data_IF_828848504528
#
_entry.id   IF_828848504528
#
_cell.length_a   1.000
_cell.length_b   1.000
_cell.length_c   1.000
_cell.angle_alpha   90.00
_cell.angle_beta   90.00
_cell.angle_gamma   90.00
#
_symmetry.space_group_name_H-M   'P 1'
#
loop_
_entity.id
_entity.type
_entity.pdbx_description
1 polymer ?
#
# COMPACT_ATOMS: atom_id res chain seq x y z
N UNK A 1 13.88 7.86 -2.83
CA UNK A 1 13.78 9.61 -3.75
C UNK A 1 14.13 10.46 -2.54
N UNK A 2 14.49 11.45 -2.15
CA UNK A 2 14.54 12.11 -0.65
C UNK A 2 13.20 13.31 -1.72
N UNK A 3 13.26 13.83 -0.60
CA UNK A 3 11.68 14.92 -0.66
C UNK A 3 12.51 16.20 -1.40
N UNK A 4 11.65 17.05 -2.32
CA UNK A 4 12.16 18.37 -3.34
C UNK A 4 12.31 19.51 -1.87
N UNK A 5 13.50 19.27 -1.76
CA UNK A 5 13.29 21.34 -1.26
C UNK A 5 12.17 22.39 -1.89
N UNK A 6 11.91 23.01 -0.86
CA UNK A 6 11.12 23.58 -1.17
C UNK A 6 10.97 24.76 -2.32
N UNK A 7 12.58 25.48 -2.35
CA UNK A 7 13.26 26.46 -3.03
C UNK A 7 13.27 25.91 -4.63
N UNK A 8 13.33 24.46 -4.66
CA UNK A 8 13.91 24.02 -5.78
C UNK A 8 12.32 23.01 -6.69
N UNK A 9 11.20 23.57 -5.54
CA UNK A 9 9.76 23.34 -6.24
C UNK A 9 9.73 24.20 -7.54
N UNK A 10 8.86 23.35 -8.29
CA UNK A 10 8.08 24.27 -9.24
C UNK A 10 6.78 24.80 -8.92
N UNK A 11 6.36 25.94 -9.50
CA UNK A 11 4.90 25.92 -9.14
C UNK A 11 3.36 25.47 -8.91
N UNK A 12 3.41 24.19 -9.99
CA UNK A 12 2.76 23.22 -10.16
C UNK A 12 3.21 21.91 -9.26
N UNK A 13 4.31 21.69 -8.33
CA UNK A 13 5.05 21.32 -6.99
C UNK A 13 4.15 21.76 -6.04
N UNK A 14 4.50 23.08 -6.08
CA UNK A 14 3.98 23.78 -4.77
C UNK A 14 2.58 24.01 -4.72
N UNK A 15 1.65 23.88 -5.67
CA UNK A 15 0.45 23.71 -5.63
C UNK A 15 0.07 22.47 -4.80
N UNK A 16 0.32 21.62 -5.80
CA UNK A 16 0.24 20.30 -5.43
C UNK A 16 0.69 19.80 -4.07
N UNK A 17 1.73 20.12 -3.54
CA UNK A 17 2.17 20.26 -2.03
C UNK A 17 1.02 21.18 -1.14
N UNK A 18 1.02 22.21 -1.67
CA UNK A 18 -0.44 23.13 -0.96
C UNK A 18 -1.77 22.44 -0.71
N UNK A 19 -2.16 22.01 -1.72
CA UNK A 19 -3.68 20.95 -1.55
C UNK A 19 -3.57 19.89 -1.09
N UNK A 20 -2.19 18.79 -0.98
CA UNK A 20 -2.58 18.03 -0.28
C UNK A 20 -2.23 18.28 1.32
N UNK A 21 -1.40 19.08 1.72
CA UNK A 21 -1.16 19.33 2.99
C UNK A 21 -2.38 20.41 3.48
N UNK A 22 -3.23 21.04 2.84
CA UNK A 22 -4.63 21.28 3.28
C UNK A 22 -5.79 20.18 3.52
N UNK A 23 -5.73 19.32 3.29
CA UNK A 23 -6.56 18.21 3.35
C UNK A 23 -6.43 17.41 4.34
N UNK A 24 -7.22 16.34 4.23
CA UNK A 24 -7.29 15.26 5.88
C UNK A 24 -6.27 14.77 6.04
N UNK A 25 -5.26 14.14 4.71
CA UNK A 25 -3.80 13.68 4.98
C UNK A 25 -2.77 13.96 5.50
N UNK A 26 -2.72 16.02 5.96
CA UNK A 26 -1.86 16.71 6.22
C UNK A 26 -0.53 17.30 5.78
N UNK A 27 -0.08 16.01 4.75
CA UNK A 27 1.08 16.84 4.34
C UNK A 27 1.26 15.83 2.93
N UNK A 28 3.00 16.02 2.85
CA UNK A 28 3.45 15.21 1.56
C UNK A 28 4.28 13.93 2.41
N UNK A 29 3.59 12.74 2.37
CA UNK A 29 4.53 12.02 3.10
C UNK A 29 4.56 10.68 2.44
N UNK A 30 5.05 9.56 2.60
CA UNK A 30 5.19 8.12 2.31
C UNK A 30 5.39 8.30 0.52
N UNK A 31 4.24 7.88 -0.19
CA UNK A 31 4.21 7.49 -1.63
C UNK A 31 4.46 9.44 -2.53
N UNK A 32 3.50 10.24 -1.77
CA UNK A 32 3.56 11.16 -2.34
C UNK A 32 4.91 11.97 -2.20
N UNK A 33 5.73 11.57 -1.55
CA UNK A 33 7.15 12.54 -1.77
C UNK A 33 7.79 12.26 -2.80
N UNK A 34 7.60 10.95 -3.23
CA UNK A 34 8.29 10.39 -4.54
C UNK A 34 7.22 11.46 -5.80
N UNK A 35 5.72 10.82 -6.00
CA UNK A 35 4.71 10.99 -7.09
C UNK A 35 4.71 12.51 -6.55
N UNK A 36 5.49 13.65 -6.24
CA UNK A 36 5.34 15.33 -6.44
C UNK A 36 6.21 15.57 -7.27
N UNK A 37 6.83 14.33 -7.95
CA UNK A 37 7.43 15.02 -9.41
C UNK A 37 6.76 14.63 -10.46
N UNK A 38 5.38 13.98 -10.69
CA UNK A 38 4.36 14.51 -11.20
C UNK A 38 2.79 14.83 -10.60
N UNK A 39 3.31 16.28 -10.65
CA UNK A 39 1.95 17.06 -9.42
C UNK A 39 0.54 16.74 -10.30
N UNK A 40 0.57 16.73 -11.23
CA UNK A 40 -0.64 16.11 -11.87
C UNK A 40 -1.19 14.81 -11.45
N UNK A 41 -0.55 14.00 -11.74
CA UNK A 41 -0.55 12.45 -11.36
C UNK A 41 -1.03 12.13 -9.70
N UNK A 42 0.19 12.90 -8.94
CA UNK A 42 -0.29 13.15 -7.15
C UNK A 42 -1.57 13.76 -7.04
N UNK A 43 -1.84 15.01 -7.52
CA UNK A 43 -3.58 15.20 -7.37
C UNK A 43 -4.82 14.30 -7.47
N UNK A 44 -4.08 13.76 -9.00
CA UNK A 44 -5.11 13.08 -8.68
C UNK A 44 -5.39 11.76 -7.76
N UNK A 45 -4.37 10.92 -7.28
CA UNK A 45 -4.20 9.99 -6.51
C UNK A 45 -4.24 10.05 -5.42
N UNK A 46 -3.75 11.59 -4.92
CA UNK A 46 -4.25 11.80 -3.59
C UNK A 46 -5.90 12.14 -3.64
N UNK A 47 -6.55 12.59 -4.50
CA UNK A 47 -8.01 12.53 -4.44
C UNK A 47 -8.62 11.31 -4.43
N UNK A 48 -8.26 10.28 -4.87
CA UNK A 48 -8.78 9.19 -5.02
C UNK A 48 -8.58 8.85 -3.69
N UNK A 49 -7.48 8.61 -3.22
CA UNK A 49 -7.25 7.92 -1.82
C UNK A 49 -7.56 8.64 -0.51
N UNK A 50 -8.49 9.90 -0.98
CA UNK A 50 -9.00 10.50 0.09
C UNK A 50 -10.71 10.27 -0.23
N UNK A 51 -11.20 10.02 -0.84
CA UNK A 51 -12.55 9.43 -1.14
C UNK A 51 -12.11 8.02 -0.77
N UNK A 52 -11.26 7.31 -0.89
CA UNK A 52 -10.93 5.58 -0.65
C UNK A 52 -10.85 5.82 0.61
N UNK A 53 -10.32 6.22 1.45
CA UNK A 53 -9.92 6.08 2.76
C UNK A 53 -10.57 6.68 3.72
N UNK A 54 -11.44 7.69 3.61
CA UNK A 54 -12.39 8.86 4.34
C UNK A 54 -13.57 8.69 3.60
N UNK A 55 -14.50 8.60 3.05
CA UNK A 55 -15.88 8.90 2.58
C UNK A 55 -16.42 7.79 1.32
N UNK A 56 -15.48 6.30 1.42
CA UNK A 56 -16.27 5.22 0.99
C UNK A 56 -16.77 4.82 1.46
N UNK A 57 -17.47 3.92 1.05
CA UNK A 57 -19.11 3.17 2.15
C UNK A 57 -18.23 1.86 2.72
N UNK A 58 -17.03 1.34 2.15
CA UNK A 58 -17.28 0.00 2.52
C UNK A 58 -16.47 -0.05 4.14
N UNK A 59 -16.46 -0.92 5.26
CA UNK A 59 -16.70 -0.71 6.59
C UNK A 59 -14.93 -0.64 6.85
N UNK A 60 -14.71 -0.08 7.91
CA UNK A 60 -13.16 0.61 8.07
C UNK A 60 -12.41 -0.96 8.41
N UNK A 61 -12.59 -1.59 9.02
CA UNK A 61 -12.06 -2.80 9.19
C UNK A 61 -11.63 -3.51 8.29
N UNK A 62 -12.19 -3.78 7.15
CA UNK A 62 -12.40 -4.74 5.63
C UNK A 62 -11.51 -4.00 4.48
N UNK A 63 -11.46 -2.64 4.73
CA UNK A 63 -11.04 -1.58 4.10
C UNK A 63 -9.16 -1.89 5.01
N UNK A 64 -9.05 -1.50 5.69
CA UNK A 64 -7.19 -1.93 6.40
C UNK A 64 -7.01 -3.31 5.98
N UNK A 65 -7.79 -4.37 6.19
CA UNK A 65 -7.44 -5.60 5.57
C UNK A 65 -6.82 -5.79 4.09
N UNK A 66 -7.71 -4.56 3.12
CA UNK A 66 -7.63 -5.24 2.30
C UNK A 66 -5.86 -4.23 1.59
N UNK A 67 -5.89 -2.91 2.41
CA UNK A 67 -4.68 -2.30 2.66
C UNK A 67 -3.61 -3.15 2.91
N UNK A 68 -3.61 -4.01 3.68
CA UNK A 68 -2.84 -4.75 4.33
C UNK A 68 -2.50 -5.99 3.79
N UNK A 69 -3.23 -6.38 2.90
CA UNK A 69 -3.64 -7.73 1.87
C UNK A 69 -2.27 -7.24 0.74
N UNK A 70 -2.96 -5.78 0.69
CA UNK A 70 -1.63 -5.28 -0.74
C UNK A 70 -0.58 -4.87 -0.62
N UNK A 71 -0.27 -4.25 0.97
CA UNK A 71 1.54 -3.94 1.75
C UNK A 71 1.56 -5.29 1.34
N UNK A 72 1.71 -6.57 1.95
CA UNK A 72 1.78 -7.57 1.75
C UNK A 72 2.06 -8.32 0.57
N UNK A 73 1.59 -8.28 -0.23
CA UNK A 73 1.54 -8.62 -1.58
C UNK A 73 2.85 -8.42 -2.16
N UNK A 74 2.75 -7.25 -1.96
CA UNK A 74 4.09 -6.59 -2.76
C UNK A 74 5.63 -5.79 -1.77
N UNK A 75 4.95 -6.52 -0.70
CA UNK A 75 6.05 -6.52 0.72
C UNK A 75 6.67 -5.06 0.91
N UNK A 76 5.04 -4.20 0.50
CA UNK A 76 6.07 -2.69 0.91
C UNK A 76 6.09 -2.10 2.71
N UNK A 77 7.14 -2.00 2.86
CA UNK A 77 7.26 -1.75 4.60
C UNK A 77 6.50 -0.40 5.10
N UNK A 78 6.74 0.84 4.26
CA UNK A 78 5.75 2.07 4.52
C UNK A 78 4.67 1.97 4.77
N UNK A 79 3.72 1.14 3.77
CA UNK A 79 2.37 1.14 3.21
C UNK A 79 2.32 0.29 5.00
N UNK A 80 2.49 -0.89 5.23
CA UNK A 80 2.35 -2.00 6.56
C UNK A 80 2.56 -1.37 7.43
N UNK A 81 3.85 -0.31 7.88
CA UNK A 81 3.80 0.60 9.17
C UNK A 81 2.91 1.29 9.59
N UNK A 82 2.11 2.07 8.11
CA UNK A 82 1.05 2.90 7.89
C UNK A 82 -0.25 2.81 8.68
N UNK A 83 -0.36 1.69 7.88
CA UNK A 83 -1.71 0.89 8.11
C UNK A 83 -1.97 -0.48 9.05
N UNK A 84 -0.98 -1.07 9.70
CA UNK A 84 -1.31 -1.96 10.75
C UNK A 84 -1.62 -1.51 11.73
N UNK A 85 -1.43 -0.03 12.31
CA UNK A 85 -2.12 0.51 13.94
C UNK A 85 -2.94 1.13 13.24
N UNK A 86 -3.81 1.27 12.21
CA UNK A 86 -5.44 1.56 11.73
C UNK A 86 -5.72 0.30 11.70
N UNK A 87 -5.56 -0.95 10.97
CA UNK A 87 -6.25 -1.88 11.16
C UNK A 87 -6.40 -2.68 12.81
N UNK A 88 -5.93 -2.38 13.40
CA UNK A 88 -5.84 -2.68 14.67
C UNK A 88 -7.12 -1.62 15.48
N UNK A 89 -6.95 -0.31 15.28
CA UNK A 89 -7.63 0.41 15.47
C UNK A 89 -9.03 0.29 14.72
N UNK A 90 -9.35 0.39 13.62
CA UNK A 90 -10.80 -0.50 13.25
C UNK A 90 -11.52 -1.35 13.55
N UNK A 91 -10.58 -2.31 14.46
CA UNK A 91 -10.73 -4.07 14.71
C UNK A 91 -10.56 -5.04 14.60
N UNK A 92 -9.41 -5.06 12.79
CA UNK A 92 -8.95 -6.03 12.93
C UNK A 92 -8.19 -7.08 13.89
N UNK A 93 -8.63 -8.00 14.27
CA UNK A 93 -7.76 -9.35 15.00
C UNK A 93 -6.61 -9.45 14.71
N UNK A 94 -5.67 -9.43 15.62
CA UNK A 94 -4.29 -9.28 15.72
C UNK A 94 -3.79 -11.18 14.94
N UNK A 95 -4.83 -11.79 15.20
CA UNK A 95 -4.68 -13.18 14.46
C UNK A 95 -4.42 -13.62 13.23
N UNK A 96 -5.54 -12.28 13.10
CA UNK A 96 -5.53 -12.32 11.33
C UNK A 96 -4.63 -10.80 10.84
N UNK A 97 -4.15 -10.25 11.71
CA UNK A 97 -2.96 -9.40 11.04
C UNK A 97 -1.30 -10.33 10.83
N UNK A 98 -1.43 -10.82 12.05
CA UNK A 98 -0.30 -11.87 12.24
C UNK A 98 -0.27 -12.82 10.41
N UNK A 99 -1.42 -13.52 10.38
CA UNK A 99 -1.60 -14.22 9.39
C UNK A 99 -1.06 -13.63 8.37
N UNK A 100 -1.61 -12.64 7.97
CA UNK A 100 -1.86 -11.39 6.65
C UNK A 100 -0.26 -11.32 6.89
N UNK A 101 0.57 -10.98 7.67
CA UNK A 101 2.14 -10.81 7.44
C UNK A 101 2.64 -11.64 7.39
N UNK A 102 2.66 -13.19 7.70
CA UNK A 102 2.88 -14.14 7.07
C UNK A 102 2.66 -14.83 6.22
N UNK A 103 2.07 -13.85 5.01
CA UNK A 103 1.14 -14.49 4.08
C UNK A 103 0.49 -15.72 4.03
N UNK A 104 -0.49 -15.91 5.02
CA UNK A 104 -1.36 -17.10 5.08
C UNK A 104 -2.91 -16.85 5.07
N UNK A 105 -3.40 -17.65 5.09
CA UNK A 105 -5.23 -16.97 5.53
C UNK A 105 -5.18 -17.14 6.99
N UNK A 106 -6.22 -16.41 7.66
CA UNK A 106 -6.07 -16.27 9.09
C UNK A 106 -7.17 -17.77 9.27
N UNK A 107 -6.65 -18.58 10.33
CA UNK A 107 -7.82 -19.37 10.70
C UNK A 107 -8.81 -19.16 11.03
N UNK A 108 -9.34 -18.02 11.14
CA UNK A 108 -10.84 -17.60 11.37
C UNK A 108 -10.98 -16.38 11.17
N UNK A 109 -12.01 -16.36 9.91
CA UNK A 109 -12.45 -15.00 9.60
C UNK A 109 -13.88 -15.07 9.78
N UNK A 110 -15.01 -14.24 9.59
CA UNK A 110 -16.02 -13.72 9.68
C UNK A 110 -16.52 -14.13 8.06
N UNK A 111 -17.62 -14.11 7.63
CA UNK A 111 -18.45 -14.27 6.69
C UNK A 111 -17.97 -13.40 5.51
N UNK A 112 -17.68 -11.94 5.70
CA UNK A 112 -17.58 -10.52 5.23
C UNK A 112 -16.08 -10.67 4.92
N UNK A 113 -15.51 -11.09 6.15
CA UNK A 113 -13.66 -11.14 5.90
C UNK A 113 -13.87 -12.01 4.70
N UNK A 114 -13.90 -13.11 5.10
CA UNK A 114 -13.75 -14.24 4.17
C UNK A 114 -13.82 -14.16 2.53
N UNK A 115 -15.26 -13.50 2.37
CA UNK A 115 -15.50 -12.98 0.75
C UNK A 115 -14.42 -11.57 0.42
N UNK A 116 -14.21 -10.80 1.28
CA UNK A 116 -12.62 -9.78 1.22
C UNK A 116 -11.26 -10.47 1.01
N UNK A 117 -11.16 -11.56 1.52
CA UNK A 117 -9.78 -12.38 1.39
C UNK A 117 -9.43 -12.99 -0.17
N UNK A 118 -10.88 -13.79 -0.42
CA UNK A 118 -10.96 -14.27 -1.44
C UNK A 118 -11.11 -13.32 -2.92
N UNK A 119 -11.92 -12.16 -2.45
CA UNK A 119 -11.61 -11.16 -3.63
C UNK A 119 -10.51 -10.90 -3.80
N UNK A 120 -9.53 -10.34 -2.82
CA UNK A 120 -8.24 -9.87 -3.12
C UNK A 120 -7.21 -10.98 -3.22
N UNK A 121 -7.42 -12.15 -3.07
CA UNK A 121 -6.71 -13.42 -3.77
C UNK A 121 -7.00 -13.44 -5.25
N UNK A 122 -7.90 -13.43 -5.46
CA UNK A 122 -8.65 -13.49 -6.68
C UNK A 122 -7.77 -12.47 -7.76
N UNK A 123 -8.10 -11.26 -7.33
CA UNK A 123 -7.74 -10.34 -8.27
C UNK A 123 -6.01 -9.95 -7.88
N UNK A 124 -5.22 -10.49 -7.06
CA UNK A 124 -3.71 -10.66 -7.07
C UNK A 124 -3.11 -12.37 -7.88
N UNK A 125 -4.55 -13.14 -8.41
CA UNK A 125 -3.73 -14.11 -9.08
C UNK A 125 -4.17 -13.86 -10.59
N UNK A 126 -5.55 -13.51 -10.94
CA UNK A 126 -5.81 -13.80 -12.14
C UNK A 126 -6.57 -12.31 -12.76
N UNK A 127 -6.39 -11.21 -11.87
CA UNK A 127 -7.60 -9.66 -11.79
C UNK A 127 -8.72 -10.46 -12.35
N UNK A 128 -9.01 -11.50 -12.46
CA UNK A 128 -11.16 -11.61 -12.32
C UNK A 128 -11.68 -12.57 -11.44
N UNK A 129 -12.89 -12.60 -11.35
CA UNK A 129 -13.68 -13.22 -9.99
C UNK A 129 -14.35 -14.46 -10.91
N UNK A 130 -14.89 -15.50 -10.08
CA UNK A 130 -15.66 -16.34 -10.35
C UNK A 130 -17.58 -15.82 -10.51
N UNK A 131 -18.43 -15.90 -11.15
CA UNK A 131 -19.96 -15.76 -10.92
C UNK A 131 -20.25 -15.82 -9.58
N UNK A 132 -19.71 -16.96 -8.78
CA UNK A 132 -20.12 -17.02 -7.16
C UNK A 132 -19.91 -16.01 -6.16
N UNK A 133 -18.52 -16.55 -6.48
CA UNK A 133 -17.45 -15.03 -5.69
C UNK A 133 -18.03 -13.51 -6.32
N UNK A 134 -18.36 -13.19 -7.00
CA UNK A 134 -18.91 -11.38 -7.47
C UNK A 134 -19.99 -11.89 -6.71
N UNK A 135 -21.33 -13.01 -6.89
CA UNK A 135 -22.65 -12.46 -6.01
C UNK A 135 -22.26 -12.44 -4.52
N UNK A 136 -21.44 -13.20 -4.05
CA UNK A 136 -20.95 -13.36 -2.79
C UNK A 136 -20.80 -11.87 -2.50
N UNK A 137 -19.87 -11.12 -3.48
CA UNK A 137 -19.45 -9.80 -2.80
C UNK A 137 -20.14 -8.57 -3.42
N UNK A 138 -20.90 -8.65 -3.60
CA UNK A 138 -22.67 -7.86 -3.95
C UNK A 138 -23.40 -8.16 -2.59
N UNK A 139 -23.54 -9.03 -2.45
CA UNK A 139 -24.52 -9.35 -0.89
C UNK A 139 -23.49 -8.68 0.12
N UNK A 140 -22.48 -8.83 0.23
CA UNK A 140 -21.52 -8.08 1.60
C UNK A 140 -20.89 -6.56 0.96
N UNK A 141 -20.75 -6.37 0.07
CA UNK A 141 -20.27 -4.83 -0.19
C UNK A 141 -21.50 -4.04 -0.54
N UNK A 142 -22.66 -4.69 -1.19
CA UNK A 142 -23.35 -3.64 -2.53
C UNK A 142 -22.57 -3.60 -3.92
N UNK A 143 -23.35 -2.73 -4.65
CA UNK A 143 -22.43 -2.81 -6.02
C UNK A 143 -21.33 -1.57 -6.07
N UNK A 144 -21.70 -0.61 -5.17
CA UNK A 144 -20.90 0.93 -5.17
C UNK A 144 -19.61 0.18 -3.95
N UNK A 145 -19.64 -0.39 -2.88
CA UNK A 145 -18.66 -0.80 -2.05
C UNK A 145 -17.63 -2.17 -2.78
N UNK A 146 -17.99 -2.64 -3.84
CA UNK A 146 -17.84 -3.76 -4.64
C UNK A 146 -16.50 -3.09 -5.84
N UNK A 147 -17.31 -1.96 -6.07
CA UNK A 147 -16.34 -0.81 -7.25
C UNK A 147 -15.21 -0.41 -6.27
N UNK A 148 -15.90 0.17 -4.97
CA UNK A 148 -14.90 0.88 -4.24
C UNK A 148 -13.79 -0.01 -3.22
N UNK A 149 -13.69 -1.13 -3.07
CA UNK A 149 -12.63 -2.36 -2.88
C UNK A 149 -11.91 -2.42 -3.85
N UNK A 150 -12.42 -2.77 -5.37
CA UNK A 150 -11.33 -2.97 -6.29
C UNK A 150 -10.67 -1.60 -6.99
N UNK A 151 -11.37 -0.72 -6.66
CA UNK A 151 -10.72 0.58 -6.67
C UNK A 151 -9.08 0.41 -5.38
N UNK A 152 -9.49 0.21 -3.99
CA UNK A 152 -8.95 0.60 -2.94
C UNK A 152 -7.54 -0.59 -3.62
N UNK A 153 -7.89 -2.11 -4.15
CA UNK A 153 -6.51 -2.84 -4.26
C UNK A 153 -5.66 -2.17 -5.24
N UNK A 154 -6.58 -1.50 -6.10
CA UNK A 154 -5.23 -0.66 -7.76
C UNK A 154 -5.18 0.55 -7.25
N UNK A 155 -5.40 1.12 -6.46
CA UNK A 155 -4.79 2.49 -5.48
C UNK A 155 -3.85 1.92 -4.40
N UNK A 156 -3.39 1.25 -4.13
CA UNK A 156 -2.86 0.61 -2.92
C UNK A 156 -1.54 -0.11 -3.58
N UNK A 157 -1.94 -0.81 -4.61
CA UNK A 157 -1.19 -1.70 -5.80
C UNK A 157 -0.14 -0.44 -6.21
N UNK A 158 -1.01 0.85 -6.75
CA UNK A 158 0.01 1.75 -7.52
C UNK A 158 0.99 2.51 -6.72
N UNK A 159 0.39 3.30 -5.04
CA UNK A 159 1.37 3.62 -4.08
C UNK A 159 2.51 2.10 -3.68
N UNK A 160 2.27 0.96 -3.70
CA UNK A 160 2.96 -0.29 -3.03
C UNK A 160 3.72 0.04 -4.49
N UNK A 161 4.18 0.32 -5.07
CA UNK A 161 5.05 0.34 -6.61
C UNK A 161 5.97 1.25 -6.91
N UNK A 162 4.91 2.49 -6.66
CA UNK A 162 5.78 3.74 -6.38
C UNK A 162 6.85 3.89 -5.43
N UNK A 163 6.16 3.31 -4.08
CA UNK A 163 6.82 3.47 -3.11
C UNK A 163 8.39 2.43 -3.28
N UNK A 164 8.07 0.92 -3.90
CA UNK A 164 8.89 0.35 -4.01
C UNK A 164 10.27 0.30 -5.49
N UNK A 165 9.56 1.05 -6.21
CA UNK A 165 10.77 1.61 -7.16
C UNK A 165 11.48 2.81 -7.04
N UNK A 166 10.74 3.97 -6.46
CA UNK A 166 11.50 4.86 -5.59
C UNK A 166 12.22 4.83 -4.20
N UNK A 167 12.42 3.11 -3.54
CA UNK A 167 12.76 2.83 -2.44
C UNK A 167 12.76 4.09 -1.37
N UNK A 168 11.21 4.01 -1.41
CA UNK A 168 10.66 4.81 0.06
C UNK A 168 11.10 4.17 1.45
N UNK A 169 11.55 4.92 2.06
CA UNK A 169 12.48 4.14 3.48
C UNK A 169 11.01 4.47 4.40
N UNK A 170 11.44 3.30 5.23
CA UNK A 170 10.43 3.76 6.71
C UNK A 170 11.14 4.99 7.30
N UNK A 171 10.26 5.82 8.02
CA UNK A 171 10.72 6.62 8.97
C UNK A 171 11.89 6.39 10.22
N UNK A 172 12.93 7.45 10.32
CA UNK A 172 13.90 6.45 11.66
C UNK A 172 13.38 5.84 12.58
N UNK A 173 13.51 4.91 13.27
CA UNK A 173 13.63 4.24 14.00
C UNK A 173 11.95 3.37 14.13
N UNK A 174 11.47 3.51 12.57
CA UNK A 174 10.47 2.97 12.97
C UNK A 174 10.84 1.36 12.76
N UNK A 175 10.16 0.35 13.24
CA UNK A 175 10.44 -1.20 12.86
C UNK A 175 9.76 -1.39 11.70
N UNK A 176 10.49 -2.49 10.90
CA UNK A 176 10.28 -3.13 9.92
C UNK A 176 9.43 -4.10 9.73
N UNK A 177 8.62 -4.17 9.33
CA UNK A 177 7.33 -5.48 9.11
C UNK A 177 8.16 -6.78 9.32
N UNK A 178 8.18 -7.65 9.84
CA UNK A 178 8.52 -9.37 9.93
C UNK A 178 7.87 -9.70 8.52
N UNK A 179 8.36 -9.99 7.42
CA UNK A 179 8.10 -10.66 6.14
C UNK A 179 8.07 -12.25 6.28
N UNK A 180 8.38 -12.65 7.56
CA UNK A 180 8.49 -14.44 7.67
C UNK A 180 7.67 -15.12 6.64
N UNK A 181 7.80 -16.09 6.28
CA UNK A 181 7.18 -16.62 4.96
C UNK A 181 6.69 -15.95 3.52
N UNK A 182 7.10 -14.59 3.23
CA UNK A 182 7.19 -14.10 1.99
C UNK A 182 8.24 -14.84 0.98
N UNK A 183 8.03 -13.86 -0.10
CA UNK A 183 9.16 -14.37 -0.78
C UNK A 183 10.68 -14.43 -0.48
N UNK A 184 11.61 -15.10 -0.77
CA UNK A 184 12.70 -14.57 -0.13
C UNK A 184 13.53 -13.23 -0.76
N UNK A 185 14.16 -12.49 0.24
CA UNK A 185 14.22 -11.00 0.27
C UNK A 185 16.08 -11.04 0.13
N UNK A 186 16.58 -12.23 0.36
CA UNK A 186 18.62 -12.47 0.22
C UNK A 186 19.12 -11.56 -0.98
N UNK A 187 18.22 -11.32 -1.90
CA UNK A 187 18.80 -10.50 -2.92
C UNK A 187 18.65 -9.46 -2.76
N UNK A 188 18.84 -8.44 -1.90
CA UNK A 188 18.50 -6.75 -1.78
C UNK A 188 19.73 -6.41 -0.94
N UNK A 189 20.52 -6.99 -0.45
CA UNK A 189 21.40 -6.45 0.86
C UNK A 189 23.22 -7.13 -0.22
N UNK A 190 23.24 -6.45 -1.08
CA UNK A 190 25.09 -6.32 -1.59
C UNK A 190 25.23 -5.30 -2.13
N UNK A 191 24.85 -4.03 -2.06
CA UNK A 191 25.75 -3.00 -2.76
C UNK A 191 26.52 -2.73 -1.85
N UNK A 192 27.61 -2.97 -0.87
CA UNK A 192 28.50 -2.43 -0.70
C UNK A 192 29.61 -2.47 -0.73
N UNK A 193 30.10 -1.39 -1.48
CA UNK A 193 31.98 -1.44 -1.70
C UNK A 193 32.91 -1.88 -1.52
N UNK A 194 33.26 -2.48 -2.64
CA UNK A 194 34.92 -2.85 -3.11
C UNK A 194 35.73 -2.15 -4.17
N UNK A 195 36.01 -1.81 -3.23
CA UNK A 195 37.53 -1.02 -3.30
C UNK A 195 38.80 -1.92 -4.66
N UNK A 196 39.00 -1.36 -5.52
CA UNK A 196 40.68 -1.52 -5.59
C UNK A 196 41.08 -2.66 -5.74
N UNK A 197 41.67 -2.89 -6.99
CA UNK A 197 42.95 -2.89 -7.36
C UNK A 197 43.33 -3.33 -8.97
N UNK A 198 44.21 -2.31 -9.88
CA UNK A 198 45.14 -2.41 -10.72
C UNK A 198 45.85 -4.05 -10.50
N UNK A 199 46.02 -4.32 -11.76
CA UNK A 199 47.01 -4.52 -12.94
C UNK A 199 46.83 -5.51 -13.95
N UNK A 200 47.21 -5.44 -15.21
CA UNK A 200 48.36 -5.47 -15.44
C UNK A 200 48.46 -6.28 -16.40
N UNK A 201 48.52 -5.68 -17.88
CA UNK A 201 49.00 -6.71 -19.41
C UNK A 201 48.27 -8.27 -19.19
N UNK A 202 48.36 -8.39 -20.86
CA UNK A 202 49.34 -8.20 -21.94
C UNK A 202 47.82 -8.13 -23.43
#
# INVERSE_FOLDING_TARGET
MPPIAIERMTDAQRTAAAEISAGRRGGVVGPFVAALRSPECMRRLQHLGAYLRFDSTIDPRLREEVILLTARRYTQDYEWWTHEPLARAAGVASATIDAIAAGNVPPTLDHDEAVVFELCAALFADGRVSDALYARAIDVLGESGLIDLVSAVGYYTTLALIMNVTKTALPEGAPAPDWSGGPDRSGRSGGSGGSGREDGRV
#
